data_IF_186298065313
#
_entry.id   IF_186298065313
#
_cell.length_a   1.000
_cell.length_b   1.000
_cell.length_c   1.000
_cell.angle_alpha   90.00
_cell.angle_beta   90.00
_cell.angle_gamma   90.00
#
_symmetry.space_group_name_H-M   'P 1'
#
loop_
_entity.id
_entity.type
_entity.pdbx_description
1 polymer ?
#
# COMPACT_ATOMS: atom_id res chain seq x y z
N UNK A 1 14.08 -32.10 31.43
CA UNK A 1 13.41 -30.81 30.28
C UNK A 1 13.80 -29.15 30.65
N UNK A 2 13.36 -28.97 31.91
CA UNK A 2 13.28 -27.18 32.25
C UNK A 2 14.96 -26.81 31.45
N UNK A 3 15.83 -27.34 31.80
CA UNK A 3 17.47 -26.69 31.46
C UNK A 3 17.12 -26.39 29.62
N UNK A 4 16.80 -27.60 29.11
CA UNK A 4 17.10 -26.73 27.63
C UNK A 4 15.94 -25.95 27.11
N UNK A 5 15.11 -25.59 27.52
CA UNK A 5 14.05 -24.68 27.32
C UNK A 5 14.70 -22.92 27.72
N UNK A 6 15.24 -23.54 29.31
CA UNK A 6 15.82 -22.21 29.48
C UNK A 6 17.42 -21.47 28.99
N UNK A 7 18.29 -22.63 28.17
CA UNK A 7 19.47 -22.41 27.26
C UNK A 7 18.70 -22.14 25.88
N UNK A 8 17.90 -22.70 25.32
CA UNK A 8 16.90 -21.77 24.00
C UNK A 8 16.66 -20.63 23.97
N UNK A 9 15.80 -20.14 25.34
CA UNK A 9 15.10 -18.87 25.71
C UNK A 9 16.38 -17.93 26.08
N UNK A 10 17.57 -18.08 26.39
CA UNK A 10 18.92 -17.21 26.36
C UNK A 10 19.21 -17.25 24.73
N UNK A 11 19.42 -18.04 24.01
CA UNK A 11 19.94 -18.04 22.87
C UNK A 11 18.93 -17.36 22.03
N UNK A 12 17.92 -17.65 21.77
CA UNK A 12 16.79 -16.38 21.22
C UNK A 12 16.89 -15.40 21.47
N UNK A 13 16.95 -14.89 23.16
CA UNK A 13 17.43 -13.67 23.51
C UNK A 13 18.41 -12.28 22.92
N UNK A 14 19.57 -13.58 23.11
CA UNK A 14 20.75 -13.27 22.65
C UNK A 14 20.69 -12.61 21.04
N UNK A 15 20.39 -13.82 20.35
CA UNK A 15 20.03 -13.83 19.02
C UNK A 15 19.07 -12.34 18.13
N UNK A 16 17.75 -12.25 19.33
CA UNK A 16 17.44 -10.81 18.76
C UNK A 16 17.92 -9.88 19.43
N UNK A 17 18.35 -9.47 20.39
CA UNK A 17 19.54 -8.37 20.71
C UNK A 17 20.67 -8.07 19.60
N UNK A 18 21.23 -9.29 18.58
CA UNK A 18 22.22 -8.87 17.92
C UNK A 18 22.07 -8.94 16.54
N UNK A 19 21.55 -9.89 16.28
CA UNK A 19 20.82 -9.93 15.08
C UNK A 19 19.76 -9.07 14.63
N UNK A 20 18.48 -9.36 15.31
CA UNK A 20 17.34 -8.92 15.00
C UNK A 20 17.25 -7.13 14.99
N UNK A 21 17.95 -6.85 16.20
CA UNK A 21 18.01 -5.20 16.22
C UNK A 21 19.57 -4.40 15.28
N UNK A 22 20.44 -5.22 14.85
CA UNK A 22 21.41 -4.71 14.07
C UNK A 22 20.20 -4.59 12.52
N UNK A 23 19.37 -5.49 12.24
CA UNK A 23 18.79 -6.04 10.86
C UNK A 23 17.09 -4.67 11.11
N UNK A 24 16.78 -4.36 12.47
CA UNK A 24 15.64 -3.67 12.73
C UNK A 24 16.21 -2.00 12.47
N UNK A 25 17.62 -1.86 13.08
CA UNK A 25 18.53 -0.62 13.11
C UNK A 25 18.93 -0.33 11.59
N UNK A 26 19.58 -1.06 10.31
CA UNK A 26 19.61 -1.11 9.08
C UNK A 26 18.30 -0.81 8.09
N UNK A 27 17.13 -1.60 8.44
CA UNK A 27 15.79 -1.37 7.45
C UNK A 27 15.41 -0.07 8.13
N UNK A 28 15.48 0.19 9.24
CA UNK A 28 15.39 1.80 9.66
C UNK A 28 15.98 2.85 8.84
N UNK A 29 17.11 2.96 8.82
CA UNK A 29 18.11 4.02 7.99
C UNK A 29 18.02 3.79 6.50
N UNK A 30 17.48 2.12 5.89
CA UNK A 30 16.94 2.54 4.42
C UNK A 30 15.64 3.21 4.55
N UNK A 31 14.83 3.11 5.34
CA UNK A 31 12.97 3.39 5.03
C UNK A 31 13.66 4.58 4.92
N UNK A 32 13.85 5.87 5.64
CA UNK A 32 14.33 6.91 5.70
C UNK A 32 14.71 7.88 4.21
N UNK A 33 15.41 7.15 3.50
CA UNK A 33 15.84 7.30 2.57
C UNK A 33 15.06 6.88 1.35
N UNK A 34 14.40 5.47 1.13
CA UNK A 34 13.36 5.18 0.62
C UNK A 34 12.17 6.37 1.01
N UNK A 35 11.66 6.54 2.10
CA UNK A 35 10.57 7.47 1.78
C UNK A 35 10.43 9.14 1.50
N UNK A 36 11.90 9.54 1.54
CA UNK A 36 11.69 11.02 1.04
C UNK A 36 12.00 10.44 -0.50
N UNK A 37 12.82 9.20 -1.42
CA UNK A 37 12.64 9.28 -2.73
C UNK A 37 11.01 9.52 -3.06
N UNK A 38 10.19 8.37 -2.63
CA UNK A 38 9.03 8.38 -2.86
C UNK A 38 7.85 9.84 -2.45
N UNK A 39 8.29 10.11 -1.68
CA UNK A 39 7.43 11.29 -1.37
C UNK A 39 7.68 12.35 -2.19
N UNK A 40 8.82 12.84 -2.83
CA UNK A 40 9.34 13.62 -3.77
C UNK A 40 8.71 12.74 -5.21
N UNK A 41 8.69 11.85 -5.24
CA UNK A 41 7.97 11.14 -6.53
C UNK A 41 6.63 11.30 -6.52
N UNK A 42 6.12 11.67 -5.76
CA UNK A 42 4.34 11.57 -4.89
C UNK A 42 3.95 12.73 -5.36
N UNK A 43 4.64 13.78 -4.71
CA UNK A 43 4.79 15.57 -4.85
C UNK A 43 4.60 15.60 -6.43
N UNK A 44 5.64 14.70 -7.37
CA UNK A 44 5.39 15.38 -8.84
C UNK A 44 4.38 14.71 -9.42
N UNK A 45 3.56 13.61 -9.26
CA UNK A 45 2.50 12.72 -9.22
C UNK A 45 1.46 13.63 -9.13
N UNK A 46 1.50 14.42 -7.80
CA UNK A 46 0.14 15.30 -7.45
C UNK A 46 0.20 16.63 -8.39
N UNK A 47 1.13 17.41 -8.58
CA UNK A 47 1.49 18.37 -9.87
C UNK A 47 1.07 17.82 -11.08
N UNK A 48 0.68 16.90 -11.40
CA UNK A 48 -0.05 16.34 -12.54
C UNK A 48 -1.32 15.67 -12.74
N UNK A 49 -1.60 15.23 -11.07
CA UNK A 49 -2.56 14.18 -10.95
C UNK A 49 -3.21 14.69 -9.82
N UNK A 50 -3.84 15.50 -9.51
CA UNK A 50 -3.99 16.07 -7.79
C UNK A 50 -5.00 15.22 -7.13
N UNK A 51 -5.48 14.49 -7.94
CA UNK A 51 -6.10 13.07 -7.17
C UNK A 51 -5.66 11.83 -6.06
N UNK A 52 -4.30 12.25 -6.96
CA UNK A 52 -2.86 10.80 -6.00
C UNK A 52 -2.59 11.76 -5.06
N UNK A 53 -2.88 11.97 -3.82
CA UNK A 53 -2.83 12.92 -2.41
C UNK A 53 -1.80 11.58 -1.57
N UNK A 54 -0.42 12.54 -1.32
CA UNK A 54 0.51 11.45 -1.02
C UNK A 54 -0.07 10.95 0.47
N UNK A 55 -0.50 9.73 0.99
CA UNK A 55 -0.96 9.98 1.92
C UNK A 55 0.68 8.99 3.24
N UNK A 56 1.37 9.18 2.55
CA UNK A 56 2.69 8.62 3.22
C UNK A 56 2.99 10.07 4.37
N UNK A 57 2.73 9.46 5.88
CA UNK A 57 2.82 10.73 6.86
C UNK A 57 3.75 9.42 7.48
N UNK A 58 4.74 10.15 8.30
CA UNK A 58 6.03 9.42 9.71
C UNK A 58 5.49 9.90 10.87
N UNK A 59 4.76 9.02 11.79
CA UNK A 59 4.28 9.63 12.88
C UNK A 59 5.17 8.59 14.17
N UNK A 60 5.66 8.86 14.41
CA UNK A 60 6.03 8.17 16.10
C UNK A 60 6.91 7.62 15.04
N UNK A 61 8.32 7.68 14.24
CA UNK A 61 9.22 7.10 13.65
C UNK A 61 8.51 5.34 12.63
N UNK A 62 7.70 5.50 12.52
CA UNK A 62 7.14 4.70 11.58
C UNK A 62 6.21 5.23 10.27
N UNK A 63 6.00 4.69 9.37
CA UNK A 63 5.67 5.34 8.16
C UNK A 63 4.26 4.69 7.81
N UNK A 64 3.43 5.28 7.71
CA UNK A 64 1.78 4.70 7.56
C UNK A 64 1.83 4.24 6.09
N UNK A 65 0.83 2.67 6.51
CA UNK A 65 1.25 2.38 5.03
C UNK A 65 1.80 1.92 4.51
N UNK A 66 3.20 1.70 5.02
CA UNK A 66 4.14 0.84 4.68
C UNK A 66 4.95 -0.14 5.03
N UNK A 67 4.95 -1.07 4.11
CA UNK A 67 5.20 -2.41 4.78
C UNK A 67 6.60 -2.99 4.74
N UNK A 68 7.43 -3.52 4.84
CA UNK A 68 8.58 -4.51 5.20
C UNK A 68 8.38 -5.88 4.19
N UNK A 69 8.71 -6.32 3.10
CA UNK A 69 8.55 -7.37 2.90
C UNK A 69 9.88 -8.17 2.86
N UNK A 70 11.00 -7.27 2.41
CA UNK A 70 12.44 -8.06 2.83
C UNK A 70 13.49 -6.14 2.45
N UNK A 71 14.48 -6.91 3.41
CA UNK A 71 15.72 -5.78 3.47
C UNK A 71 15.77 -4.66 2.43
N UNK A 72 15.61 -5.27 0.85
CA UNK A 72 15.23 -4.36 0.04
C UNK A 72 14.45 -4.09 -0.57
N UNK A 73 13.21 -4.77 -0.10
CA UNK A 73 11.58 -4.63 -0.89
C UNK A 73 10.93 -4.04 0.16
N UNK A 74 10.51 -2.70 -0.53
CA UNK A 74 9.24 -2.32 0.36
C UNK A 74 8.32 -2.26 -0.16
N UNK A 75 6.73 -2.59 0.27
CA UNK A 75 5.46 -2.15 -0.15
C UNK A 75 5.14 -0.48 0.75
N UNK A 76 4.28 0.19 -0.45
CA UNK A 76 3.53 1.40 0.00
C UNK A 76 2.31 1.63 -0.41
N UNK A 77 1.23 1.72 0.41
CA UNK A 77 -0.32 1.44 0.16
C UNK A 77 -0.27 2.90 0.05
N UNK A 78 -0.69 3.64 -0.91
CA UNK A 78 -1.24 4.85 -1.45
C UNK A 78 -2.88 4.23 -0.73
N UNK A 79 -3.26 5.05 -0.18
CA UNK A 79 -4.77 5.62 0.41
C UNK A 79 -5.37 6.30 -0.46
N UNK A 80 -6.14 6.01 -1.81
CA UNK A 80 -6.56 6.99 -2.45
C UNK A 80 -8.06 7.59 -1.76
N UNK A 81 -7.98 8.74 -2.15
CA UNK A 81 -9.19 9.23 -1.39
C UNK A 81 -10.53 9.16 -2.06
N UNK A 82 -11.64 8.63 -1.42
CA UNK A 82 -12.56 7.50 -1.65
C UNK A 82 -13.70 8.87 -2.29
N UNK A 83 -13.89 8.73 -3.53
CA UNK A 83 -14.92 9.59 -4.23
C UNK A 83 -16.77 9.04 -3.68
N UNK A 84 -17.19 8.00 -2.26
CA UNK A 84 -17.60 7.12 -2.21
C UNK A 84 -19.04 6.50 -2.96
N UNK A 85 -18.35 6.63 -4.43
CA UNK A 85 -19.67 6.40 -5.35
C UNK A 85 -19.82 4.48 -5.33
N UNK A 86 -18.85 3.74 -5.06
CA UNK A 86 -18.29 2.11 -5.48
C UNK A 86 -18.63 1.61 -4.04
N UNK A 87 -19.19 0.55 -4.67
CA UNK A 87 -20.17 -0.42 -3.38
C UNK A 87 -18.74 -1.51 -3.92
N UNK A 88 -18.33 -2.01 -2.99
CA UNK A 88 -17.84 -3.08 -2.75
C UNK A 88 -18.57 -4.39 -2.94
N UNK A 89 -18.08 -5.46 -4.14
CA UNK A 89 -18.91 -6.57 -3.94
C UNK A 89 -17.63 -7.51 -4.33
N UNK A 90 -17.61 -8.45 -3.15
CA UNK A 90 -17.19 -9.56 -3.24
C UNK A 90 -18.27 -10.88 -3.11
N UNK A 91 -18.16 -11.14 -4.50
CA UNK A 91 -18.94 -12.66 -5.27
C UNK A 91 -18.38 -14.05 -4.50
N UNK A 92 -17.17 -13.67 -4.47
CA UNK A 92 -16.05 -14.97 -4.12
C UNK A 92 -15.89 -15.76 -5.45
N UNK A 93 -15.79 -14.93 -6.70
CA UNK A 93 -15.17 -15.02 -7.74
C UNK A 93 -14.10 -15.49 -7.84
N UNK A 94 -13.17 -15.02 -7.25
CA UNK A 94 -11.45 -14.82 -6.89
C UNK A 94 -10.96 -14.56 -5.02
N UNK A 95 -10.47 -15.34 -4.81
CA UNK A 95 -9.97 -15.34 -3.12
C UNK A 95 -9.36 -14.61 -2.96
N UNK A 96 -9.51 -13.17 -1.86
CA UNK A 96 -9.07 -12.57 -1.85
C UNK A 96 -8.82 -11.29 -2.39
N UNK A 97 -9.34 -11.26 -3.32
CA UNK A 97 -9.80 -10.28 -4.05
C UNK A 97 -11.28 -9.51 -4.21
N UNK A 98 -11.71 -8.62 -4.73
CA UNK A 98 -12.62 -7.75 -4.40
C UNK A 98 -13.06 -6.86 -5.34
N UNK A 99 -14.17 -6.95 -6.08
CA UNK A 99 -14.71 -5.71 -6.98
C UNK A 99 -15.18 -4.60 -6.59
N UNK A 100 -14.95 -3.52 -7.14
CA UNK A 100 -15.56 -2.15 -6.99
C UNK A 100 -16.44 -2.05 -7.86
N UNK A 101 -17.45 -2.12 -7.23
CA UNK A 101 -18.64 -1.30 -8.58
C UNK A 101 -19.52 -0.26 -8.59
N UNK A 102 -19.42 0.49 -9.34
CA UNK A 102 -20.51 1.78 -9.15
C UNK A 102 -21.46 1.71 -8.94
N UNK A 103 -22.52 2.29 -7.58
CA UNK A 103 -23.53 1.82 -7.46
C UNK A 103 -24.97 2.48 -8.08
N UNK A 104 -24.07 3.38 -8.77
CA UNK A 104 -25.27 4.01 -9.93
C UNK A 104 -24.54 4.48 -11.09
N UNK A 105 -25.27 4.29 -12.78
CA UNK A 105 -24.55 4.97 -13.81
C UNK A 105 -24.65 6.23 -14.05
N UNK A 106 -25.36 6.79 -13.48
CA UNK A 106 -25.65 8.04 -13.40
C UNK A 106 -24.40 9.06 -12.24
N UNK A 107 -24.13 8.69 -11.38
CA UNK A 107 -22.52 9.17 -10.67
C UNK A 107 -21.53 8.82 -11.22
N UNK A 108 -21.76 8.43 -12.50
CA UNK A 108 -20.24 7.66 -13.29
C UNK A 108 -19.26 9.06 -13.65
N UNK A 109 -20.13 10.47 -13.90
CA UNK A 109 -19.59 11.50 -14.41
C UNK A 109 -19.35 12.43 -12.96
N UNK A 110 -19.51 12.15 -11.53
CA UNK A 110 -19.36 12.42 -10.07
C UNK A 110 -17.92 11.83 -9.70
N UNK A 111 -17.65 10.08 -10.02
CA UNK A 111 -16.26 9.35 -10.01
C UNK A 111 -15.40 10.44 -10.51
N UNK A 112 -14.35 10.87 -9.09
CA UNK A 112 -13.10 11.44 -9.74
C UNK A 112 -12.22 10.27 -10.75
N UNK A 113 -12.37 9.14 -11.07
CA UNK A 113 -11.85 8.27 -11.55
C UNK A 113 -12.26 8.40 -13.01
N UNK A 114 -13.80 8.31 -12.87
CA UNK A 114 -14.54 8.21 -14.50
C UNK A 114 -13.92 9.63 -15.46
N UNK A 115 -13.86 10.63 -14.88
CA UNK A 115 -13.38 11.78 -15.60
C UNK A 115 -11.81 12.06 -15.90
N UNK A 116 -11.22 10.85 -15.69
CA UNK A 116 -10.16 10.46 -16.52
C UNK A 116 -9.81 10.23 -17.89
N UNK A 117 -11.02 9.48 -17.90
CA UNK A 117 -11.10 8.56 -19.41
C UNK A 117 -11.24 9.59 -20.33
N UNK A 118 -12.13 10.81 -20.12
CA UNK A 118 -12.72 11.77 -21.03
C UNK A 118 -11.23 12.91 -21.67
N UNK A 119 -10.06 12.41 -21.16
CA UNK A 119 -9.26 12.97 -22.47
C UNK A 119 -8.94 12.07 -23.59
N UNK A 120 -8.84 12.60 -24.97
CA UNK A 120 -8.67 11.47 -26.38
C UNK A 120 -7.21 10.90 -25.99
N UNK A 121 -7.57 9.46 -25.67
CA UNK A 121 -6.38 8.71 -25.99
C UNK A 121 -6.67 7.55 -26.80
N UNK A 122 -6.32 8.00 -28.12
CA UNK A 122 -6.47 7.29 -29.04
C UNK A 122 -6.24 5.52 -28.56
N UNK A 123 -7.60 5.05 -29.39
CA UNK A 123 -7.29 3.31 -29.18
C UNK A 123 -6.28 2.61 -29.03
N UNK A 124 -6.00 1.56 -27.39
CA UNK A 124 -5.25 1.17 -27.47
C UNK A 124 -5.72 0.01 -26.05
N UNK A 125 -5.55 -1.53 -26.00
CA UNK A 125 -6.10 -2.00 -25.56
C UNK A 125 -4.95 -1.82 -24.44
N UNK A 126 -5.64 -1.07 -23.24
CA UNK A 126 -4.45 -1.06 -21.84
C UNK A 126 -5.34 -1.47 -20.92
N UNK A 127 -6.05 -3.29 -20.95
CA UNK A 127 -6.35 -3.57 -19.16
C UNK A 127 -5.04 -3.31 -18.51
N UNK A 128 -4.99 -1.92 -17.63
CA UNK A 128 -3.84 -2.14 -16.36
C UNK A 128 -5.17 -2.84 -15.56
N UNK A 129 -4.38 -4.04 -15.31
CA UNK A 129 -4.32 -4.97 -14.32
C UNK A 129 -4.28 -4.55 -13.00
N UNK A 130 -4.80 -3.82 -12.36
CA UNK A 130 -4.86 -3.57 -10.90
C UNK A 130 -5.22 -4.56 -9.96
N UNK A 131 -4.88 -5.37 -9.71
CA UNK A 131 -5.10 -5.99 -8.26
C UNK A 131 -5.45 -5.45 -7.10
N UNK A 132 -6.26 -4.82 -6.72
CA UNK A 132 -6.48 -3.98 -5.64
C UNK A 132 -7.60 -5.26 -4.54
N UNK A 133 -6.72 -5.30 -3.21
CA UNK A 133 -6.57 -6.08 -2.07
C UNK A 133 -7.44 -5.02 -0.87
N UNK A 134 -8.68 -5.48 -0.46
CA UNK A 134 -9.49 -4.83 0.71
C UNK A 134 -9.23 -5.06 2.06
N UNK A 135 -8.32 -4.82 2.90
CA UNK A 135 -8.77 -4.91 4.35
C UNK A 135 -10.06 -4.94 4.64
N UNK A 136 -10.44 -5.63 5.82
CA UNK A 136 -11.52 -5.43 6.78
C UNK A 136 -12.39 -4.06 7.25
N UNK A 137 -11.43 -3.19 6.82
CA UNK A 137 -11.87 -1.99 7.16
C UNK A 137 -12.13 -0.79 5.88
N UNK A 138 -12.31 -1.51 4.90
CA UNK A 138 -12.95 -0.70 3.71
C UNK A 138 -11.54 -0.25 2.69
N UNK A 139 -10.46 -0.14 3.39
CA UNK A 139 -9.41 0.76 2.57
C UNK A 139 -9.25 -0.63 1.47
N UNK A 140 -8.97 0.03 -0.10
CA UNK A 140 -8.58 -0.14 -1.05
C UNK A 140 -7.24 0.05 -1.17
N UNK A 141 -6.23 -1.14 -1.37
CA UNK A 141 -5.20 -1.26 -1.36
C UNK A 141 -4.72 -1.64 -2.77
N UNK A 142 -4.03 -0.79 -3.80
CA UNK A 142 -3.71 -0.84 -5.02
C UNK A 142 -2.67 -0.83 -4.95
N UNK A 143 -1.76 -2.14 -5.62
CA UNK A 143 -0.98 -2.21 -5.80
C UNK A 143 -0.58 -1.76 -7.92
N UNK A 144 0.42 -0.93 -7.52
CA UNK A 144 0.92 -0.24 -8.94
C UNK A 144 1.97 -1.70 -9.15
N UNK A 145 1.75 -2.49 -10.82
CA UNK A 145 2.88 -2.87 -11.19
C UNK A 145 4.09 -1.94 -12.11
#
# INVERSE_FOLDING_TARGET
MIAAQAKLVYQLNKYYNERCQTRKAAIAKTIREVCKVVSDVLKEVEVQEPRFISSLSEIDARYEGMEVIAPTEFEVVLYLNQMGVFNFVDDGSLPGCAVLKLSDGRKRSMSSRARARSAPCSDGLDTASASTTINAQGQARTHLH
#
